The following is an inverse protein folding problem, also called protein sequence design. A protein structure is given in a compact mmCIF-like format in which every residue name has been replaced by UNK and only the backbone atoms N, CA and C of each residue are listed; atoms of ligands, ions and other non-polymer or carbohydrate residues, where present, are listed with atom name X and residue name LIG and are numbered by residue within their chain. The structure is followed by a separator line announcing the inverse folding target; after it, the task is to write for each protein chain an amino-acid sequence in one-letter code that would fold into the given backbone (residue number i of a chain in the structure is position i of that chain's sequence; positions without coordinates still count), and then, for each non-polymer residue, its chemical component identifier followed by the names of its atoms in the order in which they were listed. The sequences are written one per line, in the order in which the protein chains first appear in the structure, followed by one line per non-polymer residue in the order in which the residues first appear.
data_IF_441475084854
#
_entry.id   IF_441475084854
#
_cell.length_a   1.000
_cell.length_b   1.000
_cell.length_c   1.000
_cell.angle_alpha   90.00
_cell.angle_beta   90.00
_cell.angle_gamma   90.00
#
_symmetry.space_group_name_H-M   'P 1'
#
loop_
_entity.id
_entity.type
_entity.pdbx_description
1 polymer ?
#
# COMPACT_ATOMS: atom_id res chain seq x y z
N UNK A 1 -8.99 11.49 6.10
CA UNK A 1 -9.38 11.81 4.53
C UNK A 1 -10.08 11.10 3.71
N UNK A 2 -10.71 11.93 2.84
CA UNK A 2 -11.81 11.15 1.74
C UNK A 2 -10.62 10.11 1.54
N UNK A 3 -11.42 9.01 0.87
CA UNK A 3 -10.57 8.10 -0.01
C UNK A 3 -10.38 8.43 -1.27
N UNK A 4 -10.92 9.47 -1.95
CA UNK A 4 -10.36 10.22 -3.31
C UNK A 4 -9.09 10.84 -2.64
N UNK A 5 -8.50 11.15 -1.72
CA UNK A 5 -7.12 12.03 -1.50
C UNK A 5 -6.56 11.15 -1.15
N UNK A 6 -6.72 9.73 -0.52
CA UNK A 6 -5.53 8.35 -0.20
C UNK A 6 -5.42 7.75 -1.87
N UNK A 7 -6.27 7.89 -2.51
CA UNK A 7 -6.19 6.84 -4.26
C UNK A 7 -4.94 8.32 -4.86
N UNK A 8 -5.47 9.39 -4.66
CA UNK A 8 -4.61 10.81 -5.22
C UNK A 8 -3.26 10.52 -5.05
N UNK A 9 -2.95 10.45 -3.37
CA UNK A 9 -1.57 10.25 -2.82
C UNK A 9 -0.95 9.24 -3.46
N UNK A 10 -1.45 8.10 -3.35
CA UNK A 10 -0.84 6.77 -3.85
C UNK A 10 -0.64 6.49 -5.20
N UNK A 11 -1.39 7.39 -5.79
CA UNK A 11 -1.42 7.66 -7.08
C UNK A 11 -0.04 8.03 -7.54
N UNK A 12 0.01 9.32 -7.33
CA UNK A 12 1.20 9.89 -7.58
C UNK A 12 2.76 9.59 -6.92
N UNK A 13 2.63 9.22 -5.86
CA UNK A 13 3.94 8.21 -5.42
C UNK A 13 4.22 6.91 -5.94
N UNK A 14 3.13 6.37 -6.29
CA UNK A 14 3.61 5.05 -7.70
C UNK A 14 3.91 5.70 -8.38
N UNK A 15 3.59 6.50 -9.37
CA UNK A 15 4.22 7.91 -10.25
C UNK A 15 5.59 8.04 -10.68
N UNK A 16 5.88 8.92 -8.99
CA UNK A 16 7.19 9.48 -8.94
C UNK A 16 7.91 8.17 -8.84
N UNK A 17 7.77 7.54 -8.07
CA UNK A 17 9.09 6.26 -7.77
C UNK A 17 8.94 5.08 -8.75
N UNK A 18 8.25 5.04 -10.13
CA UNK A 18 7.82 4.34 -10.97
C UNK A 18 8.29 5.04 -12.51
N UNK A 19 8.58 6.14 -12.48
CA UNK A 19 8.43 6.66 -14.17
C UNK A 19 9.65 6.40 -14.56
N UNK A 20 10.75 5.68 -14.38
CA UNK A 20 11.87 5.72 -15.41
C UNK A 20 12.02 4.08 -14.76
N UNK A 21 11.48 2.89 -14.02
CA UNK A 21 11.81 1.94 -14.51
C UNK A 21 11.02 1.29 -15.37
N UNK A 22 11.87 0.17 -15.97
CA UNK A 22 11.74 -0.96 -16.99
C UNK A 22 10.60 -1.63 -16.43
N UNK A 23 10.14 -2.31 -17.10
CA UNK A 23 8.93 -3.10 -17.14
C UNK A 23 8.95 -4.27 -16.06
N UNK A 24 10.13 -4.76 -15.92
CA UNK A 24 10.55 -5.99 -14.58
C UNK A 24 10.99 -5.29 -13.56
N UNK A 25 11.70 -3.78 -13.43
CA UNK A 25 11.85 -3.25 -12.20
C UNK A 25 10.39 -2.65 -11.49
N UNK A 26 9.95 -2.27 -12.91
CA UNK A 26 8.66 -1.89 -11.90
C UNK A 26 7.26 -3.21 -11.09
N UNK A 27 7.18 -4.54 -11.94
CA UNK A 27 7.01 -5.46 -11.51
C UNK A 27 7.91 -5.85 -10.18
N UNK A 28 9.14 -5.95 -10.02
CA UNK A 28 9.77 -6.29 -8.87
C UNK A 28 9.33 -5.11 -7.31
N UNK A 29 9.24 -3.96 -8.00
CA UNK A 29 9.06 -2.75 -6.99
C UNK A 29 7.55 -3.06 -6.94
N UNK A 30 6.11 -2.62 -7.32
CA UNK A 30 5.15 -3.56 -7.30
C UNK A 30 5.06 -4.75 -5.99
N UNK A 31 5.89 -5.81 -6.56
CA UNK A 31 6.00 -6.73 -5.90
C UNK A 31 6.77 -6.47 -4.21
N UNK A 32 7.58 -5.97 -4.03
CA UNK A 32 8.25 -5.35 -2.47
C UNK A 32 7.31 -4.86 -2.09
N UNK A 33 6.59 -3.87 -2.81
CA UNK A 33 5.97 -2.57 -1.85
C UNK A 33 4.93 -3.52 -1.20
N UNK A 34 3.95 -4.43 -2.15
CA UNK A 34 2.88 -5.40 -1.38
C UNK A 34 3.45 -6.26 -0.40
N UNK A 35 4.78 -6.77 -0.23
CA UNK A 35 5.38 -7.66 0.85
C UNK A 35 5.67 -6.55 1.98
N UNK A 36 6.53 -5.69 1.74
CA UNK A 36 6.40 -4.25 3.03
C UNK A 36 4.73 -4.11 3.54
N UNK A 37 4.11 -4.07 2.50
CA UNK A 37 2.60 -4.10 3.62
C UNK A 37 1.90 -4.82 4.32
N UNK A 38 2.24 -6.33 3.76
CA UNK A 38 2.10 -7.68 4.83
C UNK A 38 2.82 -7.47 5.94
N UNK A 39 4.35 -7.19 6.18
CA UNK A 39 4.89 -7.10 7.00
C UNK A 39 4.67 -6.09 7.98
N UNK A 40 3.53 -4.66 7.41
CA UNK A 40 3.03 -3.98 8.25
C UNK A 40 1.89 -4.66 8.98
N UNK A 41 1.02 -5.46 8.09
CA UNK A 41 0.33 -5.93 8.97
C UNK A 41 0.34 -6.91 9.91
N UNK A 42 1.64 -7.59 10.18
CA UNK A 42 1.69 -8.33 10.98
C UNK A 42 1.91 -7.98 12.00
N UNK A 43 1.17 -7.16 12.50
CA UNK A 43 1.42 -6.47 13.74
C UNK A 43 0.90 -7.18 15.25
N UNK A 44 0.72 -8.14 15.06
CA UNK A 44 0.54 -9.29 15.77
C UNK A 44 2.30 -10.01 16.23
N UNK A 45 2.92 -9.99 15.44
CA UNK A 45 4.69 -10.56 15.43
C UNK A 45 5.33 -8.86 15.43
N UNK A 46 4.68 -8.21 14.76
CA UNK A 46 5.87 -6.74 14.75
C UNK A 46 5.67 -5.80 15.88
N UNK A 47 4.60 -5.88 16.71
CA UNK A 47 4.28 -5.18 17.89
C UNK A 47 3.61 -6.35 19.00
N UNK A 48 4.10 -7.17 19.17
CA UNK A 48 3.42 -7.86 20.70
C UNK A 48 3.06 -7.28 21.82
N UNK A 49 1.86 -7.26 21.96
CA UNK A 49 1.74 -6.18 23.31
C UNK A 49 0.99 -5.02 23.12
N UNK A 50 0.45 -4.38 21.72
CA UNK A 50 -0.10 -3.76 21.21
C UNK A 50 -1.52 -3.96 21.88
N UNK A 51 -2.55 -3.11 21.76
CA UNK A 51 -3.77 -3.24 21.99
C UNK A 51 -4.51 -3.72 20.46
N UNK A 52 -5.84 -4.08 20.95
CA UNK A 52 -6.08 -4.94 19.60
C UNK A 52 -7.09 -3.82 18.58
N UNK A 53 -7.28 -2.37 19.35
CA UNK A 53 -7.89 -1.75 18.46
C UNK A 53 -6.42 -0.97 17.80
N UNK A 54 -5.20 -0.81 18.34
CA UNK A 54 -3.80 -0.56 17.33
C UNK A 54 -3.70 -1.37 15.90
N UNK A 55 -3.93 -2.90 16.06
CA UNK A 55 -3.99 -4.31 15.39
C UNK A 55 -4.74 -3.93 14.38
N UNK A 56 -6.70 -3.68 14.64
CA UNK A 56 -7.03 -3.15 13.90
C UNK A 56 -7.00 -1.69 12.87
N UNK A 57 -6.77 -0.89 13.34
CA UNK A 57 -6.28 0.21 13.11
C UNK A 57 -5.11 -0.06 11.93
N UNK A 58 -4.52 -0.25 12.49
CA UNK A 58 -3.49 -0.97 11.20
C UNK A 58 -3.82 -1.51 9.91
N UNK A 59 -4.73 -2.82 10.14
CA UNK A 59 -4.61 -3.46 9.40
C UNK A 59 -6.00 -2.65 8.34
N UNK A 60 -6.52 -1.83 9.14
CA UNK A 60 -7.85 -0.91 8.15
C UNK A 60 -7.01 0.20 7.36
N UNK A 61 -5.83 0.65 8.14
CA UNK A 61 -4.75 1.71 6.88
C UNK A 61 -4.72 1.03 5.60
N UNK A 62 -3.57 -0.28 6.38
CA UNK A 62 -2.83 -1.20 4.80
C UNK A 62 -4.13 -1.31 4.28
N UNK A 63 -5.59 -2.09 4.42
CA UNK A 63 -6.39 -2.20 3.48
C UNK A 63 -6.89 -0.86 2.88
N UNK A 64 -6.99 0.25 2.94
CA UNK A 64 -6.71 1.55 2.36
C UNK A 64 -5.81 1.62 1.31
N UNK A 65 -4.77 1.52 1.95
CA UNK A 65 -3.61 2.25 0.82
C UNK A 65 -3.58 0.40 -0.33
N UNK A 66 -3.46 -0.78 -0.03
CA UNK A 66 -3.89 -1.79 -1.19
C UNK A 66 -5.21 -1.20 -2.30
N UNK A 67 -6.40 -1.03 -1.32
CA UNK A 67 -7.67 -0.63 -2.29
C UNK A 67 -6.55 0.67 -3.12
N UNK A 68 -6.27 1.72 -2.67
CA UNK A 68 -6.04 2.82 -3.39
C UNK A 68 -4.67 2.30 -4.50
N UNK A 69 -4.17 1.48 -3.95
CA UNK A 69 -2.73 1.28 -5.17
C UNK A 69 -3.68 0.41 -6.37
N UNK A 70 -4.12 -0.85 -6.05
CA UNK A 70 -5.04 -1.60 -7.18
C UNK A 70 -5.80 -0.41 -7.77
N UNK A 71 -6.82 0.67 -7.68
CA UNK A 71 -7.08 1.64 -8.05
C UNK A 71 -6.30 2.09 -9.35
N UNK A 72 -5.11 2.34 -8.44
CA UNK A 72 -4.31 3.73 -9.63
C UNK A 72 -3.64 2.75 -10.48
N UNK A 73 -3.18 1.18 -10.44
CA UNK A 73 -2.68 0.10 -11.29
C UNK A 73 -4.04 -0.32 -12.31
N UNK A 74 -5.05 -0.10 -12.62
CA UNK A 74 -6.07 -0.87 -12.96
C UNK A 74 -6.05 -0.16 -14.55
N UNK A 75 -6.29 -1.05 -15.23
CA UNK A 75 -6.39 0.21 -16.79
C UNK A 75 -7.69 1.06 -16.88
N UNK A 76 -7.14 2.16 -17.45
CA UNK A 76 -8.64 2.83 -17.51
C UNK A 76 -8.99 2.03 -18.84
N UNK A 77 -10.35 1.97 -18.54
CA UNK A 77 -11.23 1.77 -20.10
C UNK A 77 -11.46 2.59 -20.82
#
# INVERSE_FOLDING_TARGET
MTHAQLDLLVRELLLARTEELSSPQLAAFVAGWSSALDLVARTDLTLPGASNELHQAIHRVVNEIRAAQRNALADPD
#
